data_IF_538994063208
#
_entry.id   IF_538994063208
#
_cell.length_a   1.000
_cell.length_b   1.000
_cell.length_c   1.000
_cell.angle_alpha   90.00
_cell.angle_beta   90.00
_cell.angle_gamma   90.00
#
_symmetry.space_group_name_H-M   'P 1'
#
loop_
_entity.id
_entity.type
_entity.pdbx_description
1 polymer ?
#
# COMPACT_ATOMS: atom_id res chain seq x y z
N UNK A 1 10.95 20.08 8.75
CA UNK A 1 9.58 19.50 10.04
C UNK A 1 9.27 21.74 11.00
N UNK A 2 10.12 22.60 10.81
CA UNK A 2 10.08 23.58 11.56
C UNK A 2 8.36 23.91 11.58
N UNK A 3 8.13 23.82 10.20
CA UNK A 3 6.32 24.15 10.05
C UNK A 3 5.62 23.45 10.28
N UNK A 4 6.05 22.28 10.34
CA UNK A 4 4.90 21.06 9.96
C UNK A 4 3.94 21.20 11.28
N UNK A 5 2.43 21.22 11.35
CA UNK A 5 1.94 20.93 12.60
C UNK A 5 1.30 19.50 12.61
N UNK A 6 1.36 18.99 11.93
CA UNK A 6 1.41 16.96 11.32
C UNK A 6 2.06 17.20 10.51
N UNK A 7 2.82 15.29 10.60
CA UNK A 7 3.50 14.61 9.67
C UNK A 7 3.01 12.95 9.97
N UNK A 8 3.40 12.37 9.17
CA UNK A 8 3.66 10.73 9.03
C UNK A 8 5.43 10.51 9.24
N UNK A 9 5.45 9.24 10.83
CA UNK A 9 6.74 8.60 10.39
C UNK A 9 6.52 7.94 9.99
N UNK A 10 7.66 7.19 9.12
CA UNK A 10 8.52 5.89 8.63
C UNK A 10 9.18 5.30 8.63
N UNK A 11 9.16 4.42 9.64
CA UNK A 11 10.85 3.47 10.20
C UNK A 11 10.94 3.15 9.22
N UNK A 12 12.18 3.62 8.09
CA UNK A 12 12.67 2.23 7.37
C UNK A 12 13.79 1.00 8.01
N UNK A 13 13.93 0.71 9.18
CA UNK A 13 14.96 -0.28 9.44
C UNK A 13 13.49 -1.18 9.83
N UNK A 14 12.39 -0.95 10.56
CA UNK A 14 11.15 -1.79 10.54
C UNK A 14 10.52 -2.02 9.20
N UNK A 15 10.58 -1.21 8.27
CA UNK A 15 10.17 -1.56 6.97
C UNK A 15 11.10 -3.31 5.69
N UNK A 16 12.68 -2.55 5.91
CA UNK A 16 13.30 -3.34 5.65
C UNK A 16 13.31 -4.64 6.64
N UNK A 17 13.34 -4.86 7.52
CA UNK A 17 12.79 -6.28 8.69
C UNK A 17 11.80 -6.56 8.15
N UNK A 18 10.64 -6.11 7.86
CA UNK A 18 9.77 -6.94 7.06
C UNK A 18 9.59 -7.36 6.12
N UNK A 19 10.08 -6.81 4.98
CA UNK A 19 10.48 -7.52 3.90
C UNK A 19 11.71 -8.69 3.86
N UNK A 20 12.55 -8.66 5.10
CA UNK A 20 13.96 -10.03 5.53
C UNK A 20 12.77 -10.97 5.68
N UNK A 21 12.01 -10.52 6.37
CA UNK A 21 11.44 -11.77 7.09
C UNK A 21 10.06 -12.43 6.17
N UNK A 22 9.49 -11.70 5.07
CA UNK A 22 8.99 -11.82 4.11
C UNK A 22 9.37 -12.95 2.95
N UNK A 23 11.26 -12.29 2.94
CA UNK A 23 11.96 -13.35 2.31
C UNK A 23 12.53 -14.63 2.64
N UNK A 24 12.40 -14.74 4.00
CA UNK A 24 12.84 -15.83 4.49
C UNK A 24 11.56 -16.83 4.30
N UNK A 25 10.66 -16.37 4.50
CA UNK A 25 9.12 -16.92 4.84
C UNK A 25 9.11 -17.75 3.48
N UNK A 26 9.02 -16.67 2.50
CA UNK A 26 8.95 -17.15 0.65
C UNK A 26 9.64 -17.94 0.54
N UNK A 27 10.96 -17.87 0.96
CA UNK A 27 12.30 -18.94 0.74
C UNK A 27 12.52 -18.93 -1.07
N UNK A 28 11.67 -17.93 -1.90
CA UNK A 28 11.75 -17.17 -2.99
C UNK A 28 12.19 -15.85 -3.49
N UNK A 29 12.10 -15.25 -4.86
CA UNK A 29 12.50 -13.98 -5.05
C UNK A 29 11.15 -13.15 -4.38
N UNK A 30 10.96 -11.80 -4.35
CA UNK A 30 9.92 -11.27 -3.87
C UNK A 30 10.16 -9.77 -4.83
N UNK A 31 8.54 -9.84 -5.34
CA UNK A 31 8.32 -8.56 -5.64
C UNK A 31 7.61 -7.53 -4.79
N UNK A 32 8.56 -6.14 -4.83
CA UNK A 32 7.72 -5.49 -3.74
C UNK A 32 6.57 -4.47 -4.12
N UNK A 33 5.50 -4.24 -3.50
CA UNK A 33 4.75 -3.82 -3.97
C UNK A 33 4.97 -2.11 -3.77
N UNK A 34 4.73 -1.38 -4.71
CA UNK A 34 5.20 -0.06 -4.28
C UNK A 34 4.03 1.19 -4.58
N UNK A 35 3.01 0.35 -5.44
CA UNK A 35 1.65 1.10 -5.76
C UNK A 35 0.80 2.03 -4.87
N UNK A 36 0.54 3.30 -5.71
CA UNK A 36 -0.27 4.21 -4.55
C UNK A 36 0.31 4.76 -3.52
N UNK A 37 1.82 5.05 -3.96
CA UNK A 37 2.94 6.00 -3.58
C UNK A 37 3.47 4.97 -2.37
N UNK A 38 3.72 4.40 -2.47
CA UNK A 38 3.73 2.88 -1.25
C UNK A 38 2.96 3.27 -0.29
N UNK A 39 1.88 2.36 -0.58
CA UNK A 39 0.51 2.51 0.40
C UNK A 39 0.18 3.97 1.02
N UNK A 40 0.91 5.28 0.19
CA UNK A 40 0.68 6.57 0.95
C UNK A 40 2.07 6.90 1.27
N UNK A 41 3.01 5.94 2.00
CA UNK A 41 4.58 6.06 2.73
C UNK A 41 5.32 7.12 1.70
N UNK A 42 4.74 7.11 0.58
CA UNK A 42 6.53 7.90 -0.21
C UNK A 42 7.25 6.98 -1.65
N UNK A 43 6.65 6.88 -2.17
CA UNK A 43 6.82 5.01 -3.18
C UNK A 43 8.30 5.19 -3.30
N UNK A 44 9.27 6.89 -3.89
CA UNK A 44 10.37 6.77 -4.43
C UNK A 44 11.46 6.34 -2.91
N UNK A 45 11.26 7.03 -1.54
CA UNK A 45 12.11 6.55 -0.76
C UNK A 45 12.10 4.76 -0.33
N UNK A 46 10.77 5.03 -0.08
CA UNK A 46 10.62 3.16 0.11
C UNK A 46 11.17 2.42 -0.81
N UNK A 47 11.14 2.70 -1.91
CA UNK A 47 11.56 1.66 -3.28
C UNK A 47 13.32 1.55 -3.17
N UNK A 48 13.87 3.02 -2.75
CA UNK A 48 15.23 3.15 -2.16
C UNK A 48 15.70 2.26 -1.13
N UNK A 49 14.84 2.29 0.13
CA UNK A 49 15.14 1.64 1.26
C UNK A 49 15.04 -0.07 0.49
N UNK A 50 14.17 -0.20 -0.12
CA UNK A 50 13.41 -2.17 -0.11
C UNK A 50 14.82 -2.39 -1.36
N UNK A 51 15.37 -1.68 -2.28
CA UNK A 51 15.69 -2.23 -3.60
C UNK A 51 16.90 -3.52 -3.49
N UNK A 52 17.46 -3.57 -1.60
CA UNK A 52 18.78 -4.37 -2.15
C UNK A 52 18.13 -5.59 -1.53
N UNK A 53 16.81 -5.62 -1.46
CA UNK A 53 15.86 -6.63 -0.49
C UNK A 53 15.17 -7.51 -1.62
N UNK A 54 14.74 -6.83 -2.68
CA UNK A 54 13.52 -7.33 -3.44
C UNK A 54 13.98 -7.64 -4.68
N UNK A 55 13.73 -8.67 -5.72
CA UNK A 55 14.04 -8.47 -7.14
C UNK A 55 13.19 -7.74 -8.09
N UNK A 56 11.94 -7.73 -7.78
CA UNK A 56 10.84 -6.65 -8.86
C UNK A 56 10.27 -5.86 -7.74
N UNK A 57 10.04 -4.76 -8.39
CA UNK A 57 8.69 -3.46 -7.61
C UNK A 57 7.76 -3.82 -8.52
N UNK A 58 6.50 -3.77 -7.34
CA UNK A 58 5.34 -3.65 -8.68
C UNK A 58 4.77 -2.31 -8.29
N UNK A 59 4.07 -1.99 -9.41
CA UNK A 59 2.87 -0.55 -9.44
C UNK A 59 1.74 -0.84 -10.29
N UNK A 60 0.57 0.26 -10.14
CA UNK A 60 -0.37 0.02 -10.69
C UNK A 60 -0.81 0.39 -12.24
N UNK A 61 0.33 1.89 -12.51
CA UNK A 61 0.45 2.56 -13.66
C UNK A 61 1.73 2.83 -14.10
N UNK A 62 1.82 3.74 -15.25
CA UNK A 62 3.09 3.61 -15.86
C UNK A 62 3.89 4.75 -15.61
N UNK A 63 2.63 5.86 -14.98
CA UNK A 63 3.12 7.40 -13.51
C UNK A 63 3.90 6.53 -13.00
N UNK A 64 3.59 5.52 -11.79
CA UNK A 64 4.27 5.56 -11.27
C UNK A 64 5.24 4.49 -11.42
N UNK A 65 5.36 3.88 -12.36
CA UNK A 65 7.09 2.95 -12.67
C UNK A 65 7.65 4.37 -13.50
N UNK A 66 7.18 5.25 -14.08
CA UNK A 66 8.00 6.36 -14.75
C UNK A 66 8.82 7.37 -13.41
N UNK A 67 7.96 7.29 -12.17
CA UNK A 67 8.58 7.90 -11.21
C UNK A 67 9.97 7.25 -10.64
N UNK A 68 9.55 5.94 -10.54
CA UNK A 68 10.63 5.09 -9.63
C UNK A 68 11.97 4.95 -10.80
N UNK A 69 11.49 5.24 -12.03
CA UNK A 69 12.87 5.39 -13.00
C UNK A 69 13.39 6.08 -13.33
N UNK A 70 13.34 7.73 -12.94
CA UNK A 70 13.63 8.72 -12.72
C UNK A 70 14.49 8.98 -11.31
N UNK A 71 13.53 8.48 -10.63
CA UNK A 71 14.04 8.30 -9.10
C UNK A 71 15.52 7.37 -9.02
N UNK A 72 16.14 6.97 -9.92
CA UNK A 72 17.31 6.13 -10.40
C UNK A 72 17.23 4.86 -9.90
N UNK A 73 16.00 3.94 -9.67
CA UNK A 73 15.25 2.60 -9.40
C UNK A 73 15.67 2.17 -10.84
N UNK A 74 16.97 0.75 -11.04
CA UNK A 74 17.13 -0.13 -11.72
C UNK A 74 16.63 -1.60 -11.54
N UNK A 75 15.82 -1.63 -10.67
CA UNK A 75 14.91 -2.96 -10.78
C UNK A 75 14.34 -3.27 -11.60
N UNK A 76 14.35 -4.70 -12.35
CA UNK A 76 12.54 -4.75 -12.87
C UNK A 76 11.26 -4.14 -12.36
N UNK A 77 10.39 -3.58 -12.84
CA UNK A 77 9.25 -3.09 -12.82
C UNK A 77 7.94 -3.94 -12.85
N UNK A 78 7.03 -3.99 -12.52
CA UNK A 78 6.11 -4.34 -13.24
C UNK A 78 4.77 -3.92 -12.86
N UNK A 79 3.83 -3.34 -13.99
CA UNK A 79 2.61 -3.02 -13.45
C UNK A 79 1.57 -3.87 -13.72
N UNK A 80 0.52 -3.80 -12.63
CA UNK A 80 -0.02 -4.69 -12.46
C UNK A 80 -1.45 -4.26 -13.12
N UNK A 81 -2.00 -3.89 -13.38
CA UNK A 81 -2.72 -3.64 -14.41
C UNK A 81 -2.49 -2.74 -15.80
N UNK A 82 -3.71 -2.93 -16.69
CA UNK A 82 -4.31 -2.82 -18.03
C UNK A 82 -3.91 -1.30 -18.58
N UNK A 83 -2.81 -0.87 -18.85
CA UNK A 83 -2.50 0.06 -19.71
C UNK A 83 -2.84 0.49 -21.27
N UNK A 84 -3.05 1.74 -21.14
CA UNK A 84 -3.36 2.24 -22.58
C UNK A 84 -2.58 2.09 -23.68
N UNK A 85 -3.43 1.67 -25.04
CA UNK A 85 -1.29 1.59 -25.66
C UNK A 85 -0.34 2.80 -26.35
N UNK A 86 -1.00 3.90 -25.91
CA UNK A 86 0.20 4.99 -25.64
C UNK A 86 0.98 5.07 -24.44
N UNK A 87 1.16 3.89 -23.19
CA UNK A 87 1.65 3.66 -22.68
C UNK A 87 2.62 2.66 -22.95
N UNK A 88 2.84 2.19 -23.76
CA UNK A 88 3.48 0.81 -24.30
C UNK A 88 5.31 1.81 -25.24
N UNK A 89 4.89 3.01 -25.69
CA UNK A 89 6.41 3.27 -26.17
C UNK A 89 7.24 3.86 -24.99
N UNK A 90 6.59 4.60 -23.76
CA UNK A 90 7.40 4.20 -22.06
C UNK A 90 7.25 3.42 -21.73
N UNK A 91 7.09 2.31 -21.96
CA UNK A 91 7.50 1.17 -21.24
C UNK A 91 8.49 0.40 -21.75
N UNK A 92 8.49 0.46 -23.14
CA UNK A 92 9.44 0.18 -23.89
C UNK A 92 10.85 0.68 -23.59
N UNK A 93 10.99 1.82 -23.68
CA UNK A 93 12.00 3.06 -23.38
C UNK A 93 12.63 2.34 -22.40
N UNK A 94 11.37 2.56 -21.28
CA UNK A 94 11.99 2.64 -19.89
C UNK A 94 11.96 1.10 -19.33
N UNK A 95 12.15 0.13 -19.74
CA UNK A 95 12.30 -1.40 -19.53
C UNK A 95 11.21 -1.82 -17.97
N UNK A 96 10.08 -1.21 -18.49
CA UNK A 96 9.04 -1.72 -17.45
C UNK A 96 8.45 -2.72 -18.15
N UNK A 97 7.76 -3.66 -17.17
CA UNK A 97 6.76 -5.20 -18.03
C UNK A 97 5.50 -4.56 -17.82
N UNK A 98 5.25 -5.21 -18.30
CA UNK A 98 3.63 -5.04 -18.76
C UNK A 98 2.88 -6.19 -18.42
N UNK A 99 1.45 -6.43 -18.03
CA UNK A 99 0.46 -7.55 -17.80
C UNK A 99 0.04 -7.62 -19.01
N UNK A 100 -0.23 -8.84 -19.88
CA UNK A 100 -0.37 -9.24 -21.37
C UNK A 100 -1.69 -10.44 -20.66
N UNK A 101 -2.85 -9.77 -21.40
CA UNK A 101 -3.92 -10.54 -21.39
C UNK A 101 -4.69 -9.88 -22.41
N UNK A 102 -4.66 -9.35 -23.85
CA UNK A 102 -5.13 -9.46 -24.95
C UNK A 102 -4.55 -9.08 -25.72
N UNK A 103 -4.51 -10.13 -27.01
CA UNK A 103 -3.85 -10.11 -28.24
C UNK A 103 -3.58 -8.65 -28.97
N UNK A 104 -4.33 -7.67 -29.03
CA UNK A 104 -4.29 -6.72 -29.33
C UNK A 104 -2.97 -5.64 -28.60
N UNK A 105 -3.24 -5.85 -27.09
CA UNK A 105 -2.21 -5.33 -26.34
C UNK A 105 -0.98 -5.90 -26.64
N UNK A 106 -0.83 -6.88 -26.47
CA UNK A 106 0.57 -7.95 -27.15
C UNK A 106 0.95 -7.20 -28.37
N UNK A 107 -0.14 -7.09 -29.57
CA UNK A 107 0.36 -6.49 -30.74
C UNK A 107 1.21 -5.28 -30.59
N UNK A 108 0.00 -4.26 -30.05
CA UNK A 108 0.72 -2.63 -29.73
C UNK A 108 1.71 -2.68 -28.90
N UNK A 109 2.24 -3.71 -27.64
CA UNK A 109 3.94 -3.42 -26.96
C UNK A 109 4.74 -4.15 -28.12
N UNK A 110 4.98 -4.97 -28.93
CA UNK A 110 5.49 -5.61 -29.79
C UNK A 110 5.83 -5.04 -31.19
N UNK A 111 4.72 -4.18 -31.35
CA UNK A 111 5.08 -3.11 -32.49
C UNK A 111 5.59 -1.89 -32.23
N UNK A 112 5.96 -1.44 -30.76
CA UNK A 112 6.91 -0.86 -29.94
C UNK A 112 7.95 -0.93 -29.78
N UNK A 113 7.98 -2.22 -29.59
CA UNK A 113 9.38 -2.59 -29.42
C UNK A 113 10.24 -3.25 -30.84
N UNK A 114 9.64 -3.44 -31.91
CA UNK A 114 10.24 -3.79 -32.49
C UNK A 114 10.90 -2.14 -33.61
N UNK A 115 9.80 -0.62 -33.42
CA UNK A 115 10.08 0.23 -32.98
C UNK A 115 11.20 0.87 -33.10
N UNK A 116 11.49 0.69 -31.52
CA UNK A 116 12.74 0.90 -31.03
C UNK A 116 13.71 0.24 -31.08
N UNK A 117 13.97 -1.12 -31.66
CA UNK A 117 14.81 -1.94 -31.80
C UNK A 117 14.80 -2.60 -30.61
N UNK A 118 14.02 -2.83 -29.38
CA UNK A 118 14.57 -3.20 -28.43
C UNK A 118 13.62 -5.11 -27.89
N UNK A 119 13.74 -5.10 -26.74
CA UNK A 119 12.92 -6.67 -26.51
C UNK A 119 12.08 -6.02 -25.19
N UNK A 120 10.59 -6.00 -25.59
CA UNK A 120 9.47 -5.79 -24.24
C UNK A 120 9.19 -7.23 -23.55
N UNK A 121 9.90 -6.84 -22.48
CA UNK A 121 9.65 -7.75 -21.50
C UNK A 121 7.93 -7.93 -20.55
N UNK A 122 7.44 -8.95 -20.41
CA UNK A 122 6.42 -8.80 -20.13
C UNK A 122 5.51 -10.15 -19.37
N UNK A 123 4.30 -9.55 -18.52
CA UNK A 123 4.01 -11.16 -17.75
C UNK A 123 2.52 -11.12 -18.33
N UNK A 124 2.23 -12.71 -18.73
CA UNK A 124 0.40 -12.66 -18.87
C UNK A 124 0.41 -13.30 -17.55
N UNK A 125 -1.28 -12.41 -17.21
CA UNK A 125 -1.79 -12.76 -16.11
C UNK A 125 -3.48 -13.09 -16.73
N UNK A 126 -3.61 -14.23 -15.35
CA UNK A 126 -4.54 -15.43 -15.62
C UNK A 126 -5.54 -15.07 -14.81
N UNK A 127 -7.06 -14.98 -15.09
CA UNK A 127 -8.19 -14.88 -13.91
C UNK A 127 -8.13 -16.33 -13.78
N UNK A 128 -7.51 -16.77 -12.56
CA UNK A 128 -8.22 -18.41 -12.23
C UNK A 128 -9.48 -18.25 -11.04
N UNK A 129 -10.18 -16.99 -10.96
CA UNK A 129 -11.45 -16.62 -10.02
C UNK A 129 -11.65 -15.25 -9.35
N UNK A 130 -10.20 -14.44 -9.23
CA UNK A 130 -10.84 -13.22 -9.11
C UNK A 130 -11.60 -12.02 -9.81
N UNK A 131 -11.70 -12.27 -11.25
CA UNK A 131 -12.53 -11.77 -11.73
C UNK A 131 -12.92 -10.43 -12.76
N UNK A 132 -11.74 -10.17 -12.41
CA UNK A 132 -10.84 -8.78 -12.83
C UNK A 132 -10.22 -7.83 -13.56
N UNK A 133 -8.66 -9.26 -13.87
CA UNK A 133 -8.33 -9.28 -15.50
C UNK A 133 -7.49 -10.23 -15.57
N UNK A 134 -7.24 -10.66 -16.71
CA UNK A 134 -6.21 -11.89 -17.06
C UNK A 134 -7.08 -12.59 -17.95
N UNK A 135 -6.23 -13.85 -18.89
CA UNK A 135 -7.09 -14.51 -19.97
C UNK A 135 -7.92 -15.62 -18.77
N UNK A 136 -9.17 -16.26 -19.22
CA UNK A 136 -9.76 -17.40 -18.44
C UNK A 136 -8.73 -18.64 -18.91
N UNK A 137 -8.61 -19.29 -18.07
CA UNK A 137 -7.50 -20.44 -17.87
C UNK A 137 -8.45 -22.12 -19.08
N UNK A 138 -8.60 -21.61 -20.06
CA UNK A 138 -9.01 -22.15 -21.47
C UNK A 138 -8.03 -22.80 -22.09
N UNK A 139 -8.29 -23.50 -22.89
CA UNK A 139 -6.98 -24.05 -24.03
C UNK A 139 -7.37 -22.96 -25.04
N UNK A 140 -8.06 -21.79 -25.59
CA UNK A 140 -7.94 -21.24 -26.74
C UNK A 140 -7.33 -20.20 -25.97
N UNK A 141 -7.24 -19.55 -24.87
CA UNK A 141 -6.35 -18.56 -24.05
C UNK A 141 -4.63 -19.29 -24.09
N UNK A 142 -4.71 -20.37 -23.94
CA UNK A 142 -3.22 -21.12 -24.37
C UNK A 142 -3.09 -21.16 -25.31
N UNK A 143 -3.94 -20.95 -26.28
CA UNK A 143 -3.46 -20.80 -28.07
C UNK A 143 -3.34 -19.47 -28.50
N UNK A 144 -3.75 -18.65 -27.78
CA UNK A 144 -3.66 -17.45 -27.89
C UNK A 144 -2.14 -17.04 -27.55
N UNK A 145 -1.99 -17.62 -26.06
CA UNK A 145 -0.46 -17.01 -25.85
C UNK A 145 0.54 -17.62 -26.45
N UNK A 146 0.23 -18.57 -27.36
CA UNK A 146 1.46 -19.59 -28.39
C UNK A 146 1.55 -18.28 -29.35
N UNK A 147 0.15 -17.66 -29.84
CA UNK A 147 0.73 -16.63 -30.50
C UNK A 147 1.23 -15.32 -30.27
N UNK A 148 1.23 -15.06 -29.26
CA UNK A 148 1.58 -13.66 -28.67
C UNK A 148 3.25 -13.98 -28.51
N UNK A 149 3.91 -15.16 -28.18
CA UNK A 149 4.69 -15.69 -28.08
C UNK A 149 5.59 -15.58 -29.20
N UNK A 150 5.20 -15.65 -30.57
CA UNK A 150 5.53 -15.54 -32.07
C UNK A 150 5.50 -14.56 -32.11
N UNK A 151 5.45 -12.71 -31.45
CA UNK A 151 5.23 -11.44 -32.51
C UNK A 151 6.74 -11.20 -31.60
N UNK A 152 7.66 -10.51 -32.89
CA UNK A 152 8.86 -10.15 -32.82
C UNK A 152 8.83 -8.99 -31.48
N UNK A 153 10.11 -8.89 -31.01
CA UNK A 153 10.43 -7.97 -29.74
C UNK A 153 9.89 -8.19 -28.46
N UNK A 154 9.03 -9.38 -28.32
CA UNK A 154 8.61 -9.63 -26.84
C UNK A 154 9.38 -11.10 -26.48
N UNK A 155 9.29 -10.91 -25.70
CA UNK A 155 9.96 -11.79 -24.62
C UNK A 155 8.79 -12.30 -22.91
N UNK A 156 8.03 -13.40 -23.13
CA UNK A 156 7.06 -13.82 -22.13
C UNK A 156 7.81 -14.12 -20.93
N UNK A 157 8.34 -13.06 -20.34
CA UNK A 157 9.49 -13.18 -18.53
C UNK A 157 8.58 -14.07 -17.58
N UNK A 158 7.17 -14.16 -17.38
CA UNK A 158 6.95 -14.12 -16.38
C UNK A 158 5.30 -14.79 -16.84
N UNK A 159 4.28 -15.15 -15.74
CA UNK A 159 2.97 -15.31 -15.52
C UNK A 159 2.47 -15.36 -14.08
N UNK A 160 1.44 -15.02 -14.02
CA UNK A 160 0.11 -14.67 -12.88
C UNK A 160 -0.82 -14.57 -12.55
N UNK A 161 -1.50 -14.99 -11.25
CA UNK A 161 -2.73 -14.63 -11.07
C UNK A 161 -3.01 -14.11 -10.16
N UNK A 162 -4.20 -14.05 -9.13
CA UNK A 162 -4.16 -13.48 -8.02
C UNK A 162 -5.61 -13.74 -6.98
N UNK A 163 -5.04 -13.97 -5.91
CA UNK A 163 -6.23 -14.94 -4.93
C UNK A 163 -7.09 -13.68 -4.34
N UNK A 164 -8.23 -14.37 -4.58
CA UNK A 164 -9.56 -13.59 -4.49
C UNK A 164 -9.83 -13.57 -2.46
N UNK A 165 -9.48 -14.41 -1.99
CA UNK A 165 -9.59 -15.80 -0.77
C UNK A 165 -8.64 -16.34 -0.17
N UNK A 166 -7.35 -15.46 -0.08
CA UNK A 166 -6.29 -15.84 0.80
C UNK A 166 -6.66 -15.68 1.83
N UNK A 167 -6.75 -14.55 2.26
CA UNK A 167 -6.92 -13.95 3.19
C UNK A 167 -7.75 -14.58 4.58
N UNK A 168 -8.85 -15.22 4.08
CA UNK A 168 -10.03 -15.90 4.78
C UNK A 168 -9.58 -17.15 5.55
N UNK A 169 -10.13 -17.50 6.75
CA UNK A 169 -9.87 -19.01 7.26
C UNK A 169 -10.09 -20.36 6.44
N UNK A 170 -11.20 -19.92 5.77
CA UNK A 170 -11.59 -20.96 4.46
C UNK A 170 -10.97 -20.85 2.90
N UNK A 171 -9.68 -21.43 2.97
CA UNK A 171 -8.70 -21.47 1.76
C UNK A 171 -9.09 -22.54 0.71
N UNK A 172 -10.41 -22.94 0.43
CA UNK A 172 -11.07 -23.86 -0.25
C UNK A 172 -11.08 -23.14 -1.58
N UNK A 173 -11.61 -21.97 -1.89
CA UNK A 173 -11.73 -21.10 -2.99
C UNK A 173 -9.99 -20.39 -3.43
N UNK A 174 -9.59 -20.22 -2.46
CA UNK A 174 -7.76 -19.91 -2.93
C UNK A 174 -7.20 -21.03 -3.53
N UNK A 175 -7.05 -22.33 -2.72
CA UNK A 175 -6.78 -23.53 -3.44
C UNK A 175 -7.61 -24.29 -4.40
N UNK A 176 -8.42 -23.76 -5.06
CA UNK A 176 -8.75 -24.01 -6.49
C UNK A 176 -8.73 -22.63 -7.60
N UNK A 177 -8.20 -21.97 -6.88
CA UNK A 177 -7.82 -20.78 -7.66
C UNK A 177 -5.99 -21.22 -8.30
N UNK A 178 -5.30 -21.78 -6.87
CA UNK A 178 -4.16 -22.37 -7.34
C UNK A 178 -4.36 -23.39 -8.20
N UNK A 179 -5.01 -24.54 -8.22
CA UNK A 179 -5.08 -25.57 -8.98
C UNK A 179 -5.66 -25.14 -10.50
N UNK A 180 -5.85 -24.30 -10.71
CA UNK A 180 -6.45 -23.67 -12.40
C UNK A 180 -5.58 -23.00 -12.88
N UNK A 181 -4.40 -22.41 -11.86
CA UNK A 181 -3.13 -21.59 -12.44
C UNK A 181 -1.99 -22.61 -12.51
N UNK A 182 -2.13 -23.83 -11.77
CA UNK A 182 -1.17 -24.94 -12.25
C UNK A 182 -1.60 -25.94 -13.65
N UNK A 183 -2.70 -25.61 -13.63
CA UNK A 183 -3.58 -26.96 -14.62
C UNK A 183 -3.16 -25.60 -15.87
N UNK A 184 -3.13 -24.49 -16.04
CA UNK A 184 -2.82 -23.57 -17.30
C UNK A 184 -1.39 -23.25 -17.34
N UNK A 185 -0.57 -23.41 -16.63
CA UNK A 185 0.88 -23.45 -16.71
C UNK A 185 1.00 -25.11 -17.78
N UNK A 186 0.79 -25.84 -17.02
CA UNK A 186 0.91 -26.91 -17.48
C UNK A 186 0.25 -27.09 -19.70
N UNK A 187 -0.97 -26.53 -19.40
CA UNK A 187 -1.24 -26.26 -20.91
C UNK A 187 -0.74 -25.92 -21.76
N UNK A 188 0.27 -24.56 -21.48
CA UNK A 188 1.04 -23.59 -21.81
C UNK A 188 2.40 -24.41 -22.09
N UNK A 189 3.13 -25.60 -20.80
CA UNK A 189 4.47 -26.18 -21.31
C UNK A 189 3.53 -27.30 -22.55
N UNK A 190 2.72 -28.02 -22.47
CA UNK A 190 2.40 -28.87 -23.95
C UNK A 190 2.51 -28.36 -24.84
N UNK A 191 2.01 -26.95 -25.09
CA UNK A 191 2.31 -26.00 -26.27
C UNK A 191 3.72 -25.97 -26.78
N UNK A 192 4.65 -26.09 -25.43
CA UNK A 192 6.21 -25.65 -25.78
C UNK A 192 6.75 -24.07 -25.40
N UNK A 193 5.47 -23.92 -24.49
CA UNK A 193 5.83 -22.44 -24.05
C UNK A 193 6.73 -23.15 -22.67
N UNK A 194 7.52 -22.35 -22.12
CA UNK A 194 8.18 -22.39 -20.73
C UNK A 194 7.74 -20.68 -20.37
N UNK A 195 7.25 -20.71 -19.31
CA UNK A 195 7.38 -19.17 -18.31
C UNK A 195 8.59 -18.89 -17.12
N UNK A 196 9.49 -18.30 -17.26
CA UNK A 196 10.68 -18.83 -15.96
C UNK A 196 10.39 -18.52 -14.99
N UNK A 197 9.00 -17.28 -15.26
CA UNK A 197 8.81 -17.00 -13.63
C UNK A 197 7.05 -16.55 -13.41
N UNK A 198 6.96 -17.58 -12.30
CA UNK A 198 5.32 -18.14 -12.16
C UNK A 198 4.89 -17.13 -10.81
N UNK A 199 4.01 -16.37 -10.36
CA UNK A 199 4.08 -15.75 -9.19
C UNK A 199 2.13 -15.68 -8.67
N UNK A 200 1.66 -15.85 -8.20
CA UNK A 200 0.32 -16.03 -7.64
C UNK A 200 0.03 -15.28 -6.19
N UNK A 201 1.22 -15.78 -5.04
CA UNK A 201 0.89 -15.48 -3.68
C UNK A 201 0.75 -13.62 -3.60
N UNK A 202 0.05 -13.14 -2.81
CA UNK A 202 -0.35 -11.83 -2.84
C UNK A 202 0.11 -11.58 -0.75
N UNK A 203 0.28 -10.61 -0.25
CA UNK A 203 0.63 -10.83 1.28
C UNK A 203 -0.53 -12.23 2.01
N UNK A 204 -1.33 -12.11 1.84
CA UNK A 204 -2.13 -13.45 2.61
C UNK A 204 -1.63 -14.88 1.75
N UNK A 205 -1.49 -14.58 0.53
CA UNK A 205 -1.08 -16.39 -0.04
C UNK A 205 0.46 -16.67 0.58
N UNK A 206 1.14 -15.26 0.74
CA UNK A 206 2.50 -15.30 1.60
C UNK A 206 2.86 -16.24 2.98
N UNK A 207 1.59 -15.47 3.63
CA UNK A 207 1.04 -16.34 5.00
C UNK A 207 0.78 -17.56 5.13
N UNK A 208 -0.02 -17.93 4.11
CA UNK A 208 -1.23 -19.32 4.55
C UNK A 208 -0.56 -20.35 3.43
N UNK A 209 0.33 -20.35 2.35
CA UNK A 209 0.66 -21.14 1.88
C UNK A 209 2.19 -21.40 1.54
N UNK A 210 2.41 -22.80 1.98
CA UNK A 210 3.90 -23.18 2.23
C UNK A 210 4.35 -22.92 0.89
N UNK A 211 3.80 -23.42 -0.60
CA UNK A 211 4.16 -23.37 -1.91
C UNK A 211 4.90 -21.84 -2.26
N UNK A 212 5.77 -21.28 -2.67
CA UNK A 212 5.51 -20.27 -3.44
C UNK A 212 5.90 -20.73 -5.12
N UNK A 213 5.78 -19.43 -5.69
CA UNK A 213 6.39 -20.45 -7.41
C UNK A 213 7.57 -19.17 -7.18
N UNK A 214 8.29 -19.15 -8.29
CA UNK A 214 9.38 -18.03 -8.48
C UNK A 214 9.26 -16.82 -7.93
N UNK A 215 8.32 -16.05 -7.55
CA UNK A 215 8.33 -15.17 -7.36
C UNK A 215 7.07 -15.00 -6.68
N UNK A 216 6.67 -14.12 -5.09
CA UNK A 216 5.55 -13.46 -4.65
C UNK A 216 5.34 -12.22 -4.28
N UNK A 217 4.67 -11.59 -4.35
CA UNK A 217 4.21 -10.41 -4.72
C UNK A 217 3.42 -9.40 -3.20
N UNK A 218 4.86 -9.27 -1.84
CA UNK A 218 4.68 -8.12 -0.84
C UNK A 218 4.22 -7.18 -1.24
N UNK A 219 2.96 -6.82 -0.44
CA UNK A 219 2.38 -5.63 -0.46
C UNK A 219 2.06 -5.23 1.45
N UNK A 220 0.74 -4.94 1.80
CA UNK A 220 0.60 -4.66 2.78
C UNK A 220 1.62 -4.92 4.03
N UNK A 221 1.95 -6.60 4.06
CA UNK A 221 2.91 -7.09 5.08
C UNK A 221 4.11 -6.47 5.05
N UNK A 222 4.42 -5.68 3.88
CA UNK A 222 5.76 -4.62 4.28
C UNK A 222 6.16 -3.52 5.11
N UNK A 223 4.45 -3.16 5.07
CA UNK A 223 4.14 -1.69 6.17
C UNK A 223 3.64 -2.02 7.06
N UNK A 224 3.85 -3.56 7.81
CA UNK A 224 3.54 -3.81 8.88
C UNK A 224 1.99 -4.36 9.87
N UNK A 225 1.16 -4.21 8.72
CA UNK A 225 -0.25 -4.25 8.59
C UNK A 225 -0.63 -5.65 7.57
N UNK A 226 -1.63 -6.65 8.46
CA UNK A 226 -2.41 -7.72 8.11
C UNK A 226 -3.37 -7.90 6.79
N UNK A 227 -3.53 -8.67 6.03
CA UNK A 227 -4.72 -8.82 4.85
C UNK A 227 -5.89 -8.81 5.52
N UNK A 228 -5.97 -9.42 6.82
CA UNK A 228 -7.29 -9.06 6.80
C UNK A 228 -7.01 -9.71 8.62
N UNK A 229 -8.21 -9.73 9.18
CA UNK A 229 -8.16 -10.03 10.82
C UNK A 229 -8.54 -11.92 11.23
N UNK A 230 -8.89 -12.46 9.67
CA UNK A 230 -8.39 -13.78 9.55
C UNK A 230 -7.06 -14.60 9.53
N UNK A 231 -6.29 -13.76 9.21
CA UNK A 231 -4.92 -14.07 9.22
C UNK A 231 -4.21 -14.18 10.52
N UNK A 232 -3.65 -15.55 10.52
CA UNK A 232 -2.81 -15.58 11.73
C UNK A 232 -1.52 -14.44 12.08
N UNK A 233 -1.51 -13.65 12.75
CA UNK A 233 0.00 -13.06 12.79
C UNK A 233 0.63 -13.68 12.76
N UNK A 234 1.02 -14.41 13.40
CA UNK A 234 2.38 -15.47 14.09
C UNK A 234 3.13 -16.07 12.74
N UNK A 235 2.16 -16.18 11.94
CA UNK A 235 2.74 -17.18 10.64
C UNK A 235 4.09 -15.66 9.89
N UNK A 236 3.83 -14.82 10.24
CA UNK A 236 4.87 -13.35 9.46
C UNK A 236 4.86 -12.19 10.65
N UNK A 237 5.40 -12.24 12.01
CA UNK A 237 5.59 -11.30 12.97
C UNK A 237 5.73 -9.61 12.36
N UNK A 238 5.12 -9.76 10.96
CA UNK A 238 5.80 -7.62 10.66
C UNK A 238 5.49 -6.80 11.94
N UNK A 239 6.19 -5.61 11.63
CA UNK A 239 6.22 -4.43 12.45
C UNK A 239 5.36 -2.90 12.24
N UNK A 240 4.91 -2.31 12.63
CA UNK A 240 4.16 -1.15 12.48
C UNK A 240 5.27 -0.29 11.76
N UNK A 241 4.99 0.41 10.69
CA UNK A 241 5.90 0.80 9.92
C UNK A 241 5.97 2.52 9.58
N UNK A 242 4.35 2.41 10.54
CA UNK A 242 3.91 3.94 10.03
C UNK A 242 3.29 4.88 11.35
N UNK A 243 3.70 6.02 12.33
CA UNK A 243 3.00 7.11 13.13
C UNK A 243 2.56 8.25 12.42
N UNK A 244 1.26 8.45 13.14
CA UNK A 244 1.22 9.52 12.48
C UNK A 244 0.55 10.50 13.88
N UNK A 245 1.40 12.01 13.35
CA UNK A 245 1.55 12.55 14.84
C UNK A 245 1.14 14.51 14.26
N UNK A 246 0.31 14.77 15.31
CA UNK A 246 -0.31 16.09 15.14
C UNK A 246 0.63 16.96 15.95
N UNK A 247 0.93 18.22 16.25
CA UNK A 247 0.88 18.93 17.48
C UNK A 247 -0.22 20.07 17.81
N UNK A 248 -0.49 19.93 19.65
CA UNK A 248 -1.76 20.69 19.77
C UNK A 248 -1.41 22.01 19.32
N UNK A 249 -2.13 22.83 18.73
CA UNK A 249 -2.08 24.09 18.21
C UNK A 249 -2.55 25.36 19.20
N UNK A 250 -3.88 24.81 20.34
CA UNK A 250 -4.60 25.82 21.04
C UNK A 250 -5.13 24.76 22.02
N UNK A 251 -5.33 25.48 23.39
CA UNK A 251 -6.09 24.57 24.33
C UNK A 251 -6.70 25.63 24.91
N UNK A 252 -7.89 25.36 25.35
CA UNK A 252 -8.89 26.30 26.15
C UNK A 252 -9.92 25.71 27.15
N UNK A 253 -10.38 26.31 28.41
CA UNK A 253 -11.40 26.09 29.28
C UNK A 253 -12.63 26.16 28.79
N UNK A 254 -13.43 25.66 28.53
CA UNK A 254 -15.00 25.49 27.81
C UNK A 254 -15.87 25.28 29.16
N UNK A 255 -16.94 26.22 29.99
CA UNK A 255 -18.30 25.86 30.71
C UNK A 255 -18.78 24.64 30.16
N UNK A 256 -20.01 23.71 31.16
CA UNK A 256 -20.81 22.89 30.70
C UNK A 256 -21.99 24.24 29.97
N UNK A 257 -22.74 23.70 28.89
CA UNK A 257 -23.44 23.59 28.22
C UNK A 257 -22.90 24.23 26.84
N UNK A 258 -21.61 24.52 26.24
CA UNK A 258 -21.05 24.87 25.46
C UNK A 258 -20.98 23.87 24.45
N UNK A 259 -21.62 24.32 22.94
CA UNK A 259 -21.92 23.19 21.59
C UNK A 259 -20.21 23.95 21.09
N UNK A 260 -19.73 22.72 20.10
CA UNK A 260 -18.41 22.25 19.55
C UNK A 260 -18.75 22.02 18.33
N UNK A 261 -17.67 22.25 17.52
CA UNK A 261 -17.85 22.10 15.62
C UNK A 261 -19.10 22.38 15.07
N UNK A 262 -18.86 22.30 13.94
CA UNK A 262 -19.83 22.22 13.06
C UNK A 262 -21.40 21.84 14.03
N UNK A 263 -22.42 22.36 13.64
CA UNK A 263 -23.65 21.68 14.16
C UNK A 263 -23.75 21.53 15.39
N UNK A 264 -22.80 22.12 16.20
CA UNK A 264 -23.18 21.82 17.32
C UNK A 264 -23.44 20.40 18.16
N UNK A 265 -22.75 19.15 17.55
CA UNK A 265 -23.54 17.66 17.87
C UNK A 265 -22.58 17.57 19.13
N UNK A 266 -21.74 18.32 19.46
CA UNK A 266 -21.20 17.85 20.97
C UNK A 266 -21.41 19.47 21.93
N UNK A 267 -22.19 18.55 22.88
CA UNK A 267 -22.46 19.78 24.03
C UNK A 267 -21.64 19.42 25.41
N UNK A 268 -20.95 19.98 25.68
CA UNK A 268 -20.25 19.72 27.09
C UNK A 268 -20.85 19.85 28.11
N UNK A 269 -20.86 19.46 29.15
CA UNK A 269 -21.63 18.64 30.28
C UNK A 269 -21.12 18.94 31.49
N UNK A 270 -20.14 19.67 31.66
CA UNK A 270 -18.78 19.89 32.80
C UNK A 270 -17.92 20.96 31.74
N UNK A 271 -17.24 21.41 33.23
CA UNK A 271 -16.09 22.02 32.57
C UNK A 271 -15.27 21.18 31.65
N UNK A 272 -14.63 21.88 30.88
CA UNK A 272 -14.05 21.05 29.31
C UNK A 272 -12.94 21.81 29.33
N UNK A 273 -11.74 21.20 29.13
CA UNK A 273 -10.24 21.16 28.19
C UNK A 273 -10.36 20.38 27.41
N UNK A 274 -10.45 21.72 26.23
CA UNK A 274 -10.37 21.38 24.76
C UNK A 274 -9.16 21.45 24.30
N UNK A 275 -8.60 20.48 22.99
CA UNK A 275 -7.06 20.75 22.55
C UNK A 275 -7.71 20.72 21.01
N UNK A 276 -6.95 21.65 20.26
CA UNK A 276 -7.26 21.74 19.09
C UNK A 276 -6.12 21.13 18.25
N UNK A 277 -6.59 20.53 17.51
CA UNK A 277 -5.35 19.66 16.70
C UNK A 277 -5.36 19.60 15.23
N UNK A 278 -4.58 20.26 14.47
CA UNK A 278 -4.05 20.77 12.79
C UNK A 278 -4.68 19.63 11.78
N UNK A 279 -5.47 18.97 12.09
CA UNK A 279 -5.73 17.60 11.29
C UNK A 279 -7.27 17.17 10.80
N UNK A 280 -7.57 17.37 9.57
CA UNK A 280 -9.19 16.55 9.32
C UNK A 280 -9.28 15.60 8.22
N UNK A 281 -10.70 15.97 7.60
CA UNK A 281 -10.80 15.38 6.81
C UNK A 281 -9.75 15.47 5.02
N UNK A 282 -9.15 16.84 5.24
CA UNK A 282 -8.68 17.17 3.60
C UNK A 282 -7.02 16.60 3.94
N UNK A 283 -6.49 16.06 4.82
CA UNK A 283 -5.44 15.11 5.65
C UNK A 283 -5.82 14.09 5.48
N UNK A 284 -6.68 13.01 5.67
CA UNK A 284 -7.39 11.92 5.00
C UNK A 284 -7.48 11.41 6.79
N UNK A 285 -7.53 12.18 7.66
CA UNK A 285 -8.55 11.74 9.04
C UNK A 285 -9.76 11.85 8.86
N UNK A 286 -10.54 10.73 8.33
CA UNK A 286 -12.29 10.20 8.43
C UNK A 286 -13.30 10.94 9.06
N UNK A 287 -14.22 12.27 8.26
CA UNK A 287 -15.27 12.47 9.34
C UNK A 287 -15.67 11.37 9.96
N UNK A 288 -16.25 10.12 9.79
CA UNK A 288 -17.23 9.64 9.90
C UNK A 288 -15.99 8.76 11.69
N UNK A 289 -15.31 9.39 11.75
CA UNK A 289 -14.52 9.03 13.04
C UNK A 289 -14.81 10.10 14.48
N UNK A 290 -16.24 10.98 13.81
CA UNK A 290 -16.66 12.18 14.53
C UNK A 290 -17.30 11.17 15.53
N UNK A 291 -17.27 11.19 17.11
CA UNK A 291 -17.87 10.76 18.41
C UNK A 291 -17.49 9.74 18.33
N UNK A 292 -16.98 8.97 17.78
CA UNK A 292 -16.33 7.02 17.89
C UNK A 292 -14.56 6.82 18.08
N UNK A 293 -13.40 8.04 17.85
CA UNK A 293 -12.54 8.09 17.58
C UNK A 293 -11.99 8.80 18.67
N UNK A 294 -10.52 8.48 18.84
CA UNK A 294 -9.87 9.14 20.10
C UNK A 294 -8.20 9.13 19.75
N UNK A 295 -7.44 10.28 20.08
CA UNK A 295 -6.24 10.58 20.02
C UNK A 295 -5.52 9.76 21.45
N UNK A 296 -4.01 9.91 21.19
CA UNK A 296 -3.21 9.58 22.41
C UNK A 296 -2.24 10.90 22.91
N UNK A 297 -2.74 11.97 23.92
CA UNK A 297 -2.00 12.56 24.64
C UNK A 297 -1.20 11.96 25.38
N UNK A 298 -0.09 12.57 25.96
CA UNK A 298 0.56 11.94 27.44
C UNK A 298 0.17 10.58 28.12
N UNK A 299 0.22 9.43 26.56
CA UNK A 299 0.07 8.12 27.16
C UNK A 299 -1.42 7.90 27.57
N UNK A 300 -2.43 9.05 26.85
CA UNK A 300 -3.91 8.60 27.47
C UNK A 300 -4.90 9.04 26.54
N UNK A 301 -6.04 8.22 26.32
CA UNK A 301 -6.94 8.55 25.50
C UNK A 301 -7.85 10.05 25.00
N UNK A 302 -7.67 10.78 24.22
CA UNK A 302 -8.70 12.12 24.56
C UNK A 302 -9.80 11.91 23.15
N UNK A 303 -10.55 12.08 23.75
CA UNK A 303 -11.72 11.68 22.87
C UNK A 303 -12.31 12.82 21.62
N UNK A 304 -12.43 12.25 20.42
CA UNK A 304 -12.99 13.65 19.37
C UNK A 304 -14.39 13.82 19.95
N UNK A 305 -14.01 15.46 20.23
CA UNK A 305 -15.51 15.55 20.71
C UNK A 305 -15.55 16.99 19.28
N UNK A 306 -17.41 16.42 18.91
CA UNK A 306 -17.99 17.26 17.93
C UNK A 306 -17.24 17.15 16.64
N UNK A 307 -17.65 17.58 15.73
CA UNK A 307 -17.30 17.14 14.23
C UNK A 307 -16.07 17.13 13.95
N UNK A 308 -15.61 16.39 13.13
CA UNK A 308 -14.20 16.83 12.98
C UNK A 308 -14.75 17.55 10.92
N UNK A 309 -13.63 18.93 11.37
CA UNK A 309 -13.24 19.82 10.24
C UNK A 309 -12.62 19.44 9.16
N UNK A 310 -12.31 20.29 8.08
CA UNK A 310 -11.36 19.83 7.01
C UNK A 310 -10.13 19.77 6.72
N UNK A 311 -9.88 20.98 8.10
CA UNK A 311 -8.28 20.91 8.67
C UNK A 311 -8.13 21.04 9.80
N UNK A 312 -9.02 20.39 10.71
CA UNK A 312 -9.31 20.56 12.49
C UNK A 312 -10.03 19.69 12.81
N UNK A 313 -9.39 19.50 14.53
CA UNK A 313 -10.82 18.53 15.07
C UNK A 313 -10.22 19.24 16.72
N UNK A 314 -11.28 18.93 17.19
CA UNK A 314 -11.33 19.26 18.65
C UNK A 314 -11.06 17.71 19.74
N UNK A 315 -10.48 17.73 20.63
CA UNK A 315 -10.48 16.56 21.40
C UNK A 315 -10.80 16.85 23.21
N UNK A 316 -11.42 16.03 23.96
CA UNK A 316 -11.42 16.32 25.78
C UNK A 316 -10.31 16.13 26.19
N UNK A 317 -9.69 16.60 26.78
CA UNK A 317 -8.63 16.98 27.33
C UNK A 317 -8.53 16.73 28.85
N UNK A 318 -9.57 17.21 29.57
CA UNK A 318 -9.99 17.45 30.63
C UNK A 318 -9.21 16.66 32.02
N UNK A 319 -9.05 15.36 31.54
CA UNK A 319 -8.73 14.28 32.40
C UNK A 319 -6.81 13.56 32.09
N UNK A 320 -6.56 14.59 30.97
CA UNK A 320 -4.94 14.83 30.42
C UNK A 320 -4.15 15.90 31.48
N UNK A 321 -3.83 15.80 32.16
CA UNK A 321 -3.72 17.06 32.98
C UNK A 321 -1.60 17.91 31.71
N UNK A 322 -2.10 18.58 32.04
CA UNK A 322 -0.56 19.89 32.11
C UNK A 322 -0.44 19.72 30.04
N UNK A 323 -1.49 19.18 29.18
CA UNK A 323 -1.41 19.49 27.74
C UNK A 323 -1.38 21.12 27.54
N UNK A 324 -0.37 21.25 26.89
CA UNK A 324 -0.65 22.71 26.32
C UNK A 324 -0.12 22.54 24.75
N UNK A 325 0.06 23.92 24.07
CA UNK A 325 0.53 24.04 23.00
C UNK A 325 1.69 23.72 21.93
N UNK A 326 1.97 22.90 21.05
CA UNK A 326 2.94 22.17 20.52
C UNK A 326 3.44 20.63 21.72
N UNK A 327 2.63 20.21 22.52
CA UNK A 327 2.41 18.92 22.37
C UNK A 327 1.81 18.04 21.90
N UNK A 328 2.67 16.63 21.50
CA UNK A 328 2.11 15.49 20.40
C UNK A 328 1.57 14.79 20.77
N UNK A 329 0.57 14.89 19.90
CA UNK A 329 -1.23 14.15 19.89
C UNK A 329 -0.67 12.67 18.66
N UNK A 330 -0.39 11.46 19.22
CA UNK A 330 -0.54 10.57 18.43
C UNK A 330 -2.14 10.04 17.96
N UNK A 331 -1.73 10.25 16.61
CA UNK A 331 -3.25 9.95 15.57
C UNK A 331 -3.58 8.25 15.12
N UNK A 332 -2.23 7.73 14.80
CA UNK A 332 -1.57 6.41 14.38
C UNK A 332 -0.56 6.09 15.21
N UNK A 333 -0.85 5.32 16.17
CA UNK A 333 0.92 4.86 16.79
C UNK A 333 1.08 4.45 18.12
N UNK A 334 1.57 4.74 18.92
CA UNK A 334 1.98 4.68 20.58
C UNK A 334 2.32 5.56 20.88
N UNK A 335 1.69 5.65 22.19
CA UNK A 335 2.21 6.91 23.25
C UNK A 335 1.80 5.92 24.52
N UNK A 336 3.21 5.97 25.13
CA UNK A 336 3.29 5.07 26.49
C UNK A 336 2.20 3.44 26.43
N UNK A 337 1.82 2.82 27.06
CA UNK A 337 1.32 1.66 27.27
C UNK A 337 -0.18 2.01 25.75
N UNK A 338 -0.79 3.13 25.51
CA UNK A 338 -2.38 2.97 24.58
C UNK A 338 -1.37 2.85 23.01
N UNK A 339 -1.95 2.20 22.34
CA UNK A 339 -1.71 2.15 20.63
C UNK A 339 -3.40 2.22 20.00
N UNK A 340 -2.68 3.27 19.23
CA UNK A 340 -3.57 3.57 17.70
C UNK A 340 -3.85 2.46 16.85
N UNK A 341 -3.98 1.90 16.29
CA UNK A 341 -3.97 0.96 15.03
C UNK A 341 -4.69 1.08 14.16
N UNK A 342 -4.07 1.36 12.71
CA UNK A 342 -4.70 1.61 11.38
C UNK A 342 -5.70 0.57 11.57
N UNK A 343 -5.68 -0.78 11.95
CA UNK A 343 -7.20 -2.00 11.74
C UNK A 343 -7.98 -1.06 12.40
N UNK A 344 -7.71 -0.56 13.97
CA UNK A 344 -8.33 -0.02 15.09
C UNK A 344 -9.15 1.16 14.17
N UNK A 345 -8.88 2.28 13.57
CA UNK A 345 -9.35 3.16 12.60
C UNK A 345 -10.24 3.16 11.87
N UNK A 346 -10.02 1.33 10.81
CA UNK A 346 -10.90 0.73 9.73
C UNK A 346 -12.10 0.26 10.07
N UNK A 347 -11.85 -0.15 11.58
CA UNK A 347 -13.39 -0.89 12.29
C UNK A 347 -14.23 0.23 12.51
N UNK A 348 -13.71 1.23 12.85
CA UNK A 348 -14.05 1.72 13.44
C UNK A 348 -15.41 2.71 12.34
N UNK A 349 -14.44 3.20 11.17
CA UNK A 349 -15.36 3.55 9.90
C UNK A 349 -15.53 2.97 8.57
N UNK A 350 -15.78 1.47 9.01
CA UNK A 350 -16.70 0.39 8.31
C UNK A 350 -15.55 -0.17 7.04
N UNK A 351 -14.35 0.19 6.74
CA UNK A 351 -13.40 0.09 5.74
C UNK A 351 -12.29 -1.05 6.30
N UNK A 352 -11.34 -0.49 5.47
CA UNK A 352 -10.28 -1.90 5.33
C UNK A 352 -8.84 -1.13 5.85
N UNK A 353 -7.77 -1.40 6.12
CA UNK A 353 -6.60 -0.63 6.89
C UNK A 353 -6.04 -0.37 5.50
N UNK A 354 -6.07 -1.08 4.51
CA UNK A 354 -5.35 -0.32 2.89
C UNK A 354 -5.83 1.13 2.88
N UNK A 355 -7.70 1.40 2.89
CA UNK A 355 -7.93 2.67 2.22
C UNK A 355 -7.86 3.53 3.44
N UNK A 356 -7.04 3.18 4.51
CA UNK A 356 -7.11 4.56 5.71
C UNK A 356 -5.78 5.24 5.74
N UNK A 357 -4.78 4.06 5.11
CA UNK A 357 -3.46 4.76 4.85
C UNK A 357 -2.91 5.31 3.40
N UNK A 358 -3.94 4.52 2.19
CA UNK A 358 -3.77 5.36 1.42
C UNK A 358 -4.60 6.69 1.20
N UNK A 359 -5.22 7.01 2.00
CA UNK A 359 -6.00 8.05 2.26
C UNK A 359 -5.42 9.25 3.29
N UNK A 360 -4.08 9.03 3.03
CA UNK A 360 -3.43 9.70 3.98
C UNK A 360 -3.00 11.30 2.69
N UNK A 361 -3.32 12.58 2.86
CA UNK A 361 -3.07 13.12 2.02
C UNK A 361 -1.78 13.45 1.83
N UNK A 362 -1.25 13.90 0.59
CA UNK A 362 0.08 14.86 0.13
C UNK A 362 0.10 15.66 0.78
N UNK A 363 -0.62 16.59 1.40
CA UNK A 363 -0.24 17.93 2.57
C UNK A 363 0.00 17.20 3.72
N UNK A 364 0.08 16.11 4.45
CA UNK A 364 0.50 15.78 5.23
C UNK A 364 1.94 15.45 4.65
N UNK A 365 3.25 16.00 5.20
CA UNK A 365 4.73 15.40 5.06
C UNK A 365 5.02 14.32 5.60
N UNK A 366 5.79 13.31 4.83
CA UNK A 366 6.29 11.97 5.06
C UNK A 366 8.27 12.67 5.85
N UNK A 367 8.23 11.84 7.25
CA UNK A 367 9.44 12.01 7.29
C UNK A 367 9.65 10.49 8.16
N UNK A 368 11.14 10.41 7.47
CA UNK A 368 11.69 9.12 7.22
C UNK A 368 12.64 8.63 8.37
N UNK A 369 12.83 7.47 9.15
CA UNK A 369 13.62 7.82 10.70
C UNK A 369 14.62 6.04 10.19
N UNK A 370 15.75 5.98 10.53
CA UNK A 370 16.86 5.14 10.76
C UNK A 370 17.08 5.59 12.17
N UNK A 371 17.51 4.12 12.94
CA UNK A 371 17.67 4.05 13.94
C UNK A 371 17.27 5.05 15.07
N UNK A 372 16.21 5.29 14.79
CA UNK A 372 15.15 6.08 15.63
C UNK A 372 14.97 8.15 15.18
N UNK A 373 16.14 8.29 14.63
CA UNK A 373 16.40 9.53 13.68
C UNK A 373 15.78 9.69 12.39
N UNK A 374 15.32 10.82 12.32
CA UNK A 374 14.84 11.21 10.92
C UNK A 374 15.69 11.48 9.91
N UNK A 375 16.20 11.17 8.98
CA UNK A 375 16.82 11.00 7.91
C UNK A 375 16.67 11.75 6.69
N UNK A 376 15.27 11.79 6.20
CA UNK A 376 15.24 12.83 5.37
C UNK A 376 13.70 12.70 5.13
N UNK A 377 12.84 13.83 4.48
CA UNK A 377 11.94 14.30 4.26
C UNK A 377 11.11 14.81 3.00
N UNK A 378 9.68 14.59 2.97
CA UNK A 378 9.46 14.85 1.60
C UNK A 378 7.82 15.77 1.81
N UNK A 379 7.88 16.51 1.11
CA UNK A 379 6.83 17.79 1.35
C UNK A 379 6.48 17.64 -0.01
N UNK A 380 5.45 17.04 -0.90
CA UNK A 380 4.85 16.88 -2.21
C UNK A 380 4.78 18.24 -2.78
N UNK A 381 3.91 19.18 -2.04
CA UNK A 381 3.73 20.29 -2.43
C UNK A 381 4.55 21.41 -2.25
N UNK A 382 6.09 21.03 -1.69
CA UNK A 382 6.98 22.02 -2.39
C UNK A 382 7.94 21.07 -3.01
N UNK A 383 8.36 19.99 -3.18
CA UNK A 383 9.28 19.12 -3.86
C UNK A 383 8.56 19.19 -5.76
N UNK A 384 7.65 18.94 -5.35
CA UNK A 384 6.61 19.03 -7.28
C UNK A 384 7.07 20.15 -8.33
N UNK A 385 7.95 21.63 -7.32
CA UNK A 385 8.11 22.13 -8.23
C UNK A 385 9.85 22.39 -8.97
N UNK A 386 10.29 20.95 -8.50
CA UNK A 386 11.83 21.11 -8.95
C UNK A 386 11.58 20.46 -9.73
#
# INVERSE_FOLDING_TARGET
>A
MEYDLTWLQVDLDALEDNLRLVNQKAGTDVLAVVKADAYGMGAVTIAHALQAHCAFFGTANITEALELRRSGIQKPILILGRMPASAYALAVAEDIRMPIFLYEDAKALSDEAVKQGKTARFHFAVDTGMSRIGFQATQESADLCVQICKLPGLEAEGIFSHFATADSYDLTSAKAQKGKFDAFCDLLAQRGIQIPIRHMNNSAGIMNFEDAYELVRSGIVNYGMYPSDEVDPQLLPVKPVMEWIAKVVYVKTLPAGRQISYGGCYTTTRETVVATLPVGYADGYRRSLTDKGHVLLHGKKAPIIGRICMDQMMVDVTDIPGVKIGDHAVLIGRSGDEEITVDYLAALTGTLNYEIICGISRRTPRVYYRDGKPVSEVHYLLDSQN
#
